data_IF_659015364968
#
_entry.id   IF_659015364968
#
_cell.length_a   1.000
_cell.length_b   1.000
_cell.length_c   1.000
_cell.angle_alpha   90.00
_cell.angle_beta   90.00
_cell.angle_gamma   90.00
#
_symmetry.space_group_name_H-M   'P 1'
#
loop_
_entity.id
_entity.type
_entity.pdbx_description
1 polymer ?
#
# COMPACT_ATOMS: atom_id res chain seq x y z
N UNK A 1 25.98 18.65 -9.63
CA UNK A 1 25.41 18.12 -10.75
C UNK A 1 24.50 16.93 -10.75
N UNK A 2 23.31 17.34 -11.34
CA UNK A 2 22.47 15.64 -11.11
C UNK A 2 22.66 14.87 -12.18
N UNK A 3 22.34 13.57 -11.96
CA UNK A 3 22.16 12.82 -13.02
C UNK A 3 21.12 11.35 -12.41
N UNK A 4 20.23 11.49 -13.81
CA UNK A 4 18.85 11.38 -14.15
C UNK A 4 19.27 9.50 -14.70
N UNK A 5 19.05 8.65 -14.04
CA UNK A 5 19.15 7.19 -15.11
C UNK A 5 18.17 6.50 -15.44
N UNK A 6 18.16 5.98 -16.48
CA UNK A 6 16.64 5.22 -16.73
C UNK A 6 16.64 3.80 -16.00
N UNK A 7 15.56 3.41 -15.57
CA UNK A 7 15.64 1.93 -14.63
C UNK A 7 14.81 1.18 -15.41
N UNK A 8 13.66 1.19 -15.95
CA UNK A 8 12.40 0.48 -16.96
C UNK A 8 12.74 1.25 -18.65
N UNK A 9 12.39 0.59 -19.64
CA UNK A 9 12.27 0.40 -21.20
C UNK A 9 11.30 2.23 -21.58
N UNK A 10 11.97 2.92 -21.80
CA UNK A 10 11.11 4.30 -22.02
C UNK A 10 10.95 4.06 -23.68
N UNK A 11 9.32 4.49 -24.15
CA UNK A 11 9.31 4.71 -25.42
C UNK A 11 9.00 6.10 -25.76
N UNK A 12 9.50 6.40 -27.21
CA UNK A 12 9.23 7.47 -27.80
C UNK A 12 8.10 8.38 -27.01
N UNK A 13 8.31 9.74 -26.49
CA UNK A 13 6.96 10.01 -26.25
C UNK A 13 5.89 10.06 -24.73
N UNK A 14 6.80 9.17 -24.03
CA UNK A 14 5.83 8.39 -23.25
C UNK A 14 6.90 9.56 -21.54
N UNK A 15 5.64 9.42 -20.73
CA UNK A 15 6.00 10.84 -19.76
C UNK A 15 7.11 9.86 -18.82
N UNK A 16 7.98 10.61 -18.29
CA UNK A 16 9.31 10.31 -17.67
C UNK A 16 8.55 10.51 -15.99
N UNK A 17 8.62 9.46 -15.39
CA UNK A 17 8.04 9.34 -13.57
C UNK A 17 9.60 9.30 -12.81
N UNK A 18 9.40 9.75 -11.78
CA UNK A 18 10.27 9.48 -10.58
C UNK A 18 9.61 9.13 -9.30
N UNK A 19 10.16 8.93 -8.08
CA UNK A 19 9.25 8.53 -6.53
C UNK A 19 9.84 9.76 -6.02
N UNK A 20 8.67 9.75 -5.47
CA UNK A 20 8.62 11.28 -4.29
C UNK A 20 8.62 10.62 -2.92
N UNK A 21 8.32 9.46 -2.40
CA UNK A 21 8.18 9.04 -1.71
C UNK A 21 9.43 7.39 -1.35
N UNK A 22 9.05 7.24 -0.28
CA UNK A 22 10.20 6.05 0.19
C UNK A 22 9.56 4.63 -0.52
N UNK A 23 10.30 3.71 -1.01
CA UNK A 23 10.15 2.75 -2.08
C UNK A 23 8.72 1.33 -1.86
N UNK A 24 9.58 1.53 0.32
CA UNK A 24 8.95 0.27 0.85
C UNK A 24 7.62 0.58 1.46
N UNK A 25 7.55 1.68 1.38
CA UNK A 25 5.94 2.30 1.91
C UNK A 25 4.72 1.67 1.23
N UNK A 26 3.76 1.61 1.82
CA UNK A 26 2.20 0.55 1.05
C UNK A 26 0.99 1.74 0.96
N UNK A 27 0.86 1.59 0.18
CA UNK A 27 -0.24 2.08 -1.07
C UNK A 27 -1.22 3.35 -0.37
N UNK A 28 -1.08 3.44 0.57
CA UNK A 28 -2.39 4.44 1.99
C UNK A 28 -1.36 5.44 2.29
N UNK A 29 -0.14 5.07 3.50
CA UNK A 29 1.10 5.28 3.22
C UNK A 29 1.62 6.82 2.12
N UNK A 30 1.62 6.03 1.16
CA UNK A 30 2.41 6.85 0.12
C UNK A 30 1.35 7.51 -0.78
N UNK A 31 -0.11 7.69 -0.51
CA UNK A 31 -0.75 8.30 -0.93
C UNK A 31 -0.82 9.42 -0.11
N UNK A 32 -1.21 9.30 1.29
CA UNK A 32 -1.32 10.03 2.26
C UNK A 32 0.13 11.44 2.03
N UNK A 33 1.21 10.61 2.09
CA UNK A 33 2.41 11.75 1.96
C UNK A 33 2.38 12.47 1.07
N UNK A 34 1.60 12.10 -0.48
CA UNK A 34 1.79 12.62 -1.37
C UNK A 34 0.53 14.17 -1.43
N UNK A 35 -0.14 13.09 -0.90
CA UNK A 35 -1.46 14.43 -0.76
C UNK A 35 -0.94 15.81 0.01
N UNK A 36 0.01 15.33 1.12
CA UNK A 36 0.67 16.09 2.08
C UNK A 36 1.93 17.12 1.59
N UNK A 37 2.69 16.30 0.77
CA UNK A 37 3.74 16.95 0.31
C UNK A 37 3.90 17.62 -0.83
N UNK A 38 2.66 16.71 -1.73
CA UNK A 38 2.46 17.12 -3.15
C UNK A 38 1.21 17.21 -3.54
N UNK A 39 0.35 17.97 -2.90
CA UNK A 39 -1.19 18.25 -3.02
C UNK A 39 -1.87 17.47 -3.94
N UNK A 40 -1.43 15.90 -4.33
CA UNK A 40 -2.38 15.03 -5.01
C UNK A 40 -2.43 13.54 -4.69
N UNK A 41 -3.37 12.84 -4.79
CA UNK A 41 -4.17 11.84 -4.65
C UNK A 41 -3.14 10.78 -5.75
N UNK A 42 -2.40 9.90 -5.49
CA UNK A 42 -1.66 9.36 -6.81
C UNK A 42 -2.39 7.63 -7.28
N UNK A 43 -2.14 7.80 -8.35
CA UNK A 43 -3.01 6.98 -9.35
C UNK A 43 -2.45 5.96 -10.23
N UNK A 44 -1.13 5.99 -9.64
CA UNK A 44 0.06 5.43 -10.30
C UNK A 44 -0.65 3.89 -10.50
N UNK A 45 0.20 2.69 -11.12
CA UNK A 45 -0.43 1.49 -11.32
C UNK A 45 -0.26 0.57 -10.01
N UNK A 46 0.93 0.54 -8.97
CA UNK A 46 1.08 0.60 -7.90
C UNK A 46 -0.23 0.36 -6.82
N UNK A 47 -0.27 1.96 -7.34
CA UNK A 47 -1.32 2.45 -5.96
C UNK A 47 -2.84 1.77 -6.33
N UNK A 48 -2.97 1.72 -7.67
CA UNK A 48 -4.15 1.18 -7.96
C UNK A 48 -4.59 -0.42 -8.05
N UNK A 49 -3.65 -1.08 -8.01
CA UNK A 49 -3.48 -2.41 -7.68
C UNK A 49 -3.64 -2.95 -6.17
N UNK A 50 -4.51 -3.70 -5.60
CA UNK A 50 -5.07 -3.95 -4.11
C UNK A 50 -3.06 -5.18 -3.66
N UNK A 51 -2.51 -5.67 -4.60
CA UNK A 51 -1.50 -6.53 -4.41
C UNK A 51 -0.18 -5.96 -4.23
N UNK A 52 -0.41 -4.44 -5.03
CA UNK A 52 0.87 -3.35 -4.93
C UNK A 52 1.86 -4.07 -5.74
N UNK A 53 1.44 -4.38 -7.12
CA UNK A 53 2.31 -5.31 -8.24
C UNK A 53 2.84 -6.62 -7.34
N UNK A 54 1.96 -7.35 -6.90
CA UNK A 54 2.39 -8.83 -6.47
C UNK A 54 3.38 -8.48 -5.30
N UNK A 55 3.97 -7.60 -4.42
CA UNK A 55 4.42 -6.97 -3.66
C UNK A 55 4.23 -6.96 -2.06
N UNK A 56 2.19 -6.97 -1.92
CA UNK A 56 1.64 -7.48 -0.97
C UNK A 56 2.46 -6.37 0.52
N UNK A 57 2.95 -5.78 0.18
CA UNK A 57 3.54 -4.59 1.33
C UNK A 57 2.51 -4.24 2.60
N UNK A 58 1.51 -3.50 2.00
CA UNK A 58 0.49 -3.51 3.09
C UNK A 58 -0.05 -4.30 3.62
N UNK A 59 -0.13 -5.79 2.63
CA UNK A 59 -1.37 -6.79 3.03
C UNK A 59 -1.17 -6.88 4.59
N UNK A 60 -2.41 -7.46 5.27
CA UNK A 60 -2.26 -8.02 6.75
C UNK A 60 -2.81 -9.33 6.71
N UNK A 61 -1.86 -10.39 7.83
CA UNK A 61 -2.61 -11.51 7.56
C UNK A 61 -4.18 -12.03 8.00
N UNK A 62 -4.61 -12.73 7.68
CA UNK A 62 -6.27 -12.99 8.09
C UNK A 62 -5.93 -13.79 8.86
N UNK A 63 -6.94 -13.49 10.51
CA UNK A 63 -7.05 -14.62 11.69
C UNK A 63 -7.98 -15.46 11.76
N UNK A 64 -8.96 -15.53 10.73
CA UNK A 64 -10.46 -16.09 11.08
C UNK A 64 -10.99 -15.01 11.34
N UNK A 65 -12.59 -15.74 11.65
CA UNK A 65 -13.65 -15.35 12.37
C UNK A 65 -13.63 -15.20 13.64
N UNK A 66 -12.71 -15.81 14.33
CA UNK A 66 -12.60 -16.11 15.59
C UNK A 66 -13.78 -17.45 15.60
N UNK A 67 -13.72 -18.42 14.83
CA UNK A 67 -14.05 -19.74 14.90
C UNK A 67 -13.72 -20.60 13.82
N UNK A 68 -13.27 -20.23 12.71
CA UNK A 68 -12.47 -20.67 11.72
C UNK A 68 -11.04 -19.99 11.44
N UNK A 69 -10.29 -20.56 11.79
CA UNK A 69 -8.84 -19.85 12.01
C UNK A 69 -8.58 -20.24 10.01
N UNK A 70 -8.02 -18.67 9.84
CA UNK A 70 -7.92 -18.48 7.74
C UNK A 70 -6.45 -18.30 7.79
N UNK A 71 -5.80 -18.49 6.47
CA UNK A 71 -4.72 -18.26 6.08
C UNK A 71 -4.40 -17.59 5.30
N UNK A 72 -5.50 -16.84 5.23
CA UNK A 72 -5.69 -15.83 3.78
C UNK A 72 -5.01 -14.77 3.91
N UNK A 73 -4.78 -13.42 3.51
CA UNK A 73 -4.36 -11.98 3.77
C UNK A 73 -5.41 -11.28 3.36
N UNK A 74 -6.06 -9.67 3.54
CA UNK A 74 -6.41 -8.99 4.00
C UNK A 74 -5.94 -8.07 2.41
N UNK A 75 -6.54 -7.33 1.85
CA UNK A 75 -6.29 -6.23 0.44
C UNK A 75 -7.17 -5.27 0.49
N UNK A 76 -6.85 -3.90 0.15
CA UNK A 76 -7.90 -3.16 0.68
C UNK A 76 -8.91 -3.80 -0.85
N UNK A 77 -10.12 -3.20 -0.83
CA UNK A 77 -10.98 -3.37 -2.33
C UNK A 77 -11.26 -2.73 -2.85
N UNK A 78 -11.05 -1.22 -2.74
CA UNK A 78 -10.33 0.16 -3.06
C UNK A 78 -9.15 0.71 -3.05
N UNK A 79 -8.22 0.07 -3.63
CA UNK A 79 -6.67 0.89 -3.09
C UNK A 79 -6.63 2.26 -3.35
N UNK A 80 -7.25 3.43 -4.15
CA UNK A 80 -7.46 4.51 -4.46
C UNK A 80 -8.60 5.44 -3.10
N UNK A 81 -9.65 4.55 -2.81
CA UNK A 81 -10.49 4.82 -1.58
C UNK A 81 -9.44 5.03 -0.23
N UNK A 82 -9.42 5.68 0.24
CA UNK A 82 -8.65 5.79 1.86
C UNK A 82 -9.85 5.09 2.72
N UNK A 83 -10.66 5.18 2.58
CA UNK A 83 -12.05 4.63 3.66
C UNK A 83 -12.58 3.10 3.34
N UNK A 84 -11.89 2.88 2.26
CA UNK A 84 -12.35 1.32 1.67
C UNK A 84 -11.46 -0.04 2.59
N UNK A 85 -12.85 -0.39 2.74
CA UNK A 85 -12.92 -1.59 3.66
C UNK A 85 -11.54 -2.89 2.90
N UNK A 86 -11.24 -3.45 4.09
CA UNK A 86 -9.86 -4.61 3.29
C UNK A 86 -10.92 -6.01 3.84
N UNK A 87 -10.65 -6.57 2.44
CA UNK A 87 -11.71 -7.95 2.53
C UNK A 87 -10.24 -9.19 3.01
N UNK A 88 -10.79 -10.24 2.90
CA UNK A 88 -9.65 -11.64 2.98
C UNK A 88 -10.10 -11.71 1.16
N UNK A 89 -8.78 -12.75 1.16
CA UNK A 89 -9.24 -13.26 -0.15
C UNK A 89 -9.59 -14.72 -0.26
N UNK A 90 -10.05 -15.34 1.04
CA UNK A 90 -10.53 -16.85 1.43
C UNK A 90 -11.18 -16.65 2.28
N UNK A 91 -11.37 -15.94 3.00
CA UNK A 91 -12.87 -15.76 4.18
C UNK A 91 -13.58 -14.53 3.65
N UNK A 92 -14.92 -14.64 4.63
CA UNK A 92 -15.75 -13.33 4.67
C UNK A 92 -15.31 -12.35 5.14
N UNK A 93 -14.10 -12.70 6.18
CA UNK A 93 -14.06 -11.50 6.83
C UNK A 93 -13.61 -10.32 6.32
N UNK A 94 -14.08 -9.18 6.90
CA UNK A 94 -13.75 -7.73 6.57
C UNK A 94 -12.88 -7.15 7.19
N UNK A 95 -12.30 -6.30 7.39
CA UNK A 95 -11.21 -5.28 8.27
C UNK A 95 -11.85 -3.82 7.52
N UNK A 96 -12.34 -2.78 8.96
CA UNK A 96 -11.62 -1.21 8.41
C UNK A 96 -10.26 -0.31 7.84
N UNK A 97 -10.57 0.44 7.13
CA UNK A 97 -9.16 0.86 6.88
C UNK A 97 -7.98 1.76 7.99
N UNK A 98 -9.54 2.30 9.02
CA UNK A 98 -8.95 2.76 9.74
C UNK A 98 -7.81 1.38 11.22
N UNK A 99 -8.96 0.48 11.13
CA UNK A 99 -7.75 -0.64 11.91
C UNK A 99 -6.89 -0.77 10.99
N UNK A 100 -6.52 -1.11 9.99
CA UNK A 100 -5.38 -1.75 9.60
C UNK A 100 -4.42 -0.44 9.65
N UNK A 101 -4.88 0.50 9.25
CA UNK A 101 -4.07 1.88 9.49
C UNK A 101 -3.72 1.63 11.22
N UNK A 102 -3.94 1.35 11.66
CA UNK A 102 -3.71 1.42 13.20
C UNK A 102 -3.01 0.48 13.57
N UNK A 103 -2.76 -0.95 13.30
CA UNK A 103 -2.07 -2.06 13.22
C UNK A 103 -0.81 -1.65 12.39
N UNK A 104 -0.76 -0.57 11.04
CA UNK A 104 0.62 -0.62 10.18
C UNK A 104 1.22 0.25 10.93
N UNK A 105 0.86 1.07 11.78
CA UNK A 105 1.44 2.22 12.30
C UNK A 105 2.11 1.86 13.46
N UNK A 106 1.48 0.67 14.23
CA UNK A 106 2.00 0.45 15.65
C UNK A 106 3.10 -0.78 14.92
N UNK A 107 3.00 -1.30 14.13
CA UNK A 107 3.94 -2.54 13.21
C UNK A 107 5.42 -1.63 13.15
N UNK A 108 5.00 -0.32 12.53
CA UNK A 108 5.77 0.47 11.73
C UNK A 108 6.92 1.01 13.43
N UNK A 109 6.14 1.64 14.12
CA UNK A 109 6.58 1.97 15.71
C UNK A 109 8.02 0.92 16.46
N UNK A 110 7.44 -0.48 16.10
CA UNK A 110 7.87 -1.31 16.74
C UNK A 110 9.14 -1.53 15.78
N UNK A 111 9.17 -1.42 14.47
CA UNK A 111 10.68 -1.55 13.71
C UNK A 111 11.25 -0.48 14.18
N UNK A 112 10.86 0.55 13.79
CA UNK A 112 12.02 1.56 14.21
C UNK A 112 12.75 1.69 15.71
N UNK A 113 12.13 1.11 16.57
CA UNK A 113 12.35 0.34 17.80
C UNK A 113 13.57 -0.04 18.41
N UNK A 114 13.47 -1.11 17.18
CA UNK A 114 15.06 -2.06 16.98
C UNK A 114 15.98 -1.52 16.10
N UNK A 115 16.13 -0.17 15.94
CA UNK A 115 16.94 0.66 14.68
C UNK A 115 17.97 1.26 15.81
#
# INVERSE_FOLDING_TARGET
>A
KITVKIVVPVVKGSHITTMYSHALWGTQARRQHLKDSKYFACKCQRCSDPTELGTYLSAMKCLGDGNNPCDGIHLPEDPLDDESDWACNKCKVKVSSSQVNMLISQMGEQVDNVQ
#
